data_IF_326408463149
#
_entry.id   IF_326408463149
#
_cell.length_a   1.000
_cell.length_b   1.000
_cell.length_c   1.000
_cell.angle_alpha   90.00
_cell.angle_beta   90.00
_cell.angle_gamma   90.00
#
_symmetry.space_group_name_H-M   'P 1'
#
loop_
_entity.id
_entity.type
_entity.pdbx_description
1 polymer ?
#
# COMPACT_ATOMS: atom_id res chain seq x y z
N UNK A 1 -4.24 41.13 35.11
CA UNK A 1 -4.67 39.93 35.90
C UNK A 1 -6.00 39.65 35.46
N UNK A 2 -5.52 38.98 34.37
CA UNK A 2 -5.64 37.51 33.91
C UNK A 2 -7.16 36.56 34.08
N UNK A 3 -7.81 36.18 33.38
CA UNK A 3 -7.74 35.28 31.98
C UNK A 3 -8.41 35.14 31.12
N UNK A 4 -8.24 34.99 29.90
CA UNK A 4 -9.74 34.36 28.91
C UNK A 4 -9.96 33.60 28.79
N UNK A 5 -11.38 33.08 28.99
CA UNK A 5 -11.70 31.98 29.31
C UNK A 5 -11.91 31.26 27.41
N UNK A 6 -10.82 30.19 27.06
CA UNK A 6 -11.10 29.74 25.70
C UNK A 6 -11.61 28.18 25.90
N UNK A 7 -12.84 27.85 25.82
CA UNK A 7 -13.36 26.75 25.91
C UNK A 7 -12.84 26.09 24.44
N UNK A 8 -12.09 25.34 25.06
CA UNK A 8 -11.79 23.95 23.66
C UNK A 8 -12.49 23.10 23.47
N UNK A 9 -13.42 23.28 22.66
CA UNK A 9 -14.64 22.15 22.14
C UNK A 9 -13.55 20.91 21.03
N UNK A 10 -13.97 19.65 21.58
CA UNK A 10 -13.37 18.73 20.85
C UNK A 10 -13.66 18.43 19.56
N UNK A 11 -12.23 18.46 18.91
CA UNK A 11 -12.72 18.25 17.71
C UNK A 11 -13.61 16.98 17.58
N UNK A 12 -13.60 16.63 16.63
CA UNK A 12 -14.72 15.47 15.73
C UNK A 12 -14.00 14.95 14.95
N UNK A 13 -13.78 13.72 14.90
CA UNK A 13 -13.40 12.30 14.50
C UNK A 13 -12.97 12.69 12.84
N UNK A 14 -13.63 13.33 12.55
CA UNK A 14 -13.66 13.84 10.61
C UNK A 14 -12.35 14.69 10.68
N UNK A 15 -11.73 15.44 11.60
CA UNK A 15 -11.02 16.73 11.69
C UNK A 15 -9.73 16.12 11.27
N UNK A 16 -9.28 14.62 11.49
CA UNK A 16 -8.14 14.50 11.28
C UNK A 16 -7.02 13.97 9.96
N UNK A 17 -7.42 14.61 8.87
CA UNK A 17 -7.36 14.18 7.65
C UNK A 17 -6.18 15.76 7.21
N UNK A 18 -6.01 16.89 8.02
CA UNK A 18 -5.56 17.96 8.04
C UNK A 18 -4.39 18.16 9.21
N UNK A 19 -3.77 16.98 9.14
CA UNK A 19 -1.88 18.30 9.78
C UNK A 19 -0.99 18.17 8.46
N UNK A 20 -1.36 18.63 7.35
CA UNK A 20 -0.63 18.74 6.54
C UNK A 20 0.34 20.18 6.87
N UNK A 21 1.28 19.46 7.62
CA UNK A 21 2.93 19.96 7.71
C UNK A 21 3.28 19.70 6.26
N UNK A 22 3.51 20.70 5.35
CA UNK A 22 4.07 20.07 4.07
C UNK A 22 4.94 18.65 3.57
N UNK A 23 4.10 17.94 3.41
CA UNK A 23 4.87 16.28 2.49
C UNK A 23 5.97 17.14 1.50
N UNK A 24 7.12 17.27 1.73
CA UNK A 24 8.01 17.56 0.56
C UNK A 24 7.98 16.38 -0.31
N UNK A 25 7.82 16.29 -1.21
CA UNK A 25 8.12 15.07 -2.61
C UNK A 25 8.97 15.46 -2.71
N UNK A 26 9.49 13.34 -2.72
CA UNK A 26 10.69 13.11 -3.77
C UNK A 26 11.04 13.46 -4.96
N UNK A 27 12.20 13.97 -5.09
CA UNK A 27 12.43 14.14 -6.21
C UNK A 27 12.96 12.89 -7.08
N UNK A 28 12.17 13.50 -8.65
CA UNK A 28 13.12 12.13 -9.62
C UNK A 28 13.99 11.12 -9.28
N UNK A 29 15.15 11.57 -9.50
CA UNK A 29 16.16 11.09 -8.92
C UNK A 29 16.54 10.35 -7.71
N UNK A 30 15.79 10.89 -6.52
CA UNK A 30 15.29 9.81 -5.24
C UNK A 30 14.65 8.91 -5.75
N UNK A 31 13.56 9.10 -6.09
CA UNK A 31 12.58 8.11 -7.11
C UNK A 31 13.11 6.48 -8.06
N UNK A 32 14.24 7.14 -8.67
CA UNK A 32 14.70 6.29 -9.67
C UNK A 32 15.63 5.62 -8.91
N UNK A 33 16.71 6.49 -8.23
CA UNK A 33 17.75 5.48 -7.00
C UNK A 33 16.94 4.71 -6.21
N UNK A 34 15.40 4.22 -5.65
CA UNK A 34 14.71 3.88 -4.73
C UNK A 34 14.11 3.01 -5.75
N UNK A 35 13.82 3.01 -6.54
CA UNK A 35 13.25 1.80 -7.87
C UNK A 35 14.56 0.90 -8.27
N UNK A 36 15.92 1.37 -8.65
CA UNK A 36 16.58 0.51 -8.66
C UNK A 36 17.49 -0.74 -7.60
N UNK A 37 16.76 -0.44 -6.09
CA UNK A 37 17.15 -1.12 -5.20
C UNK A 37 16.15 -2.02 -4.72
N UNK A 38 15.11 -1.98 -4.99
CA UNK A 38 13.88 -2.96 -4.44
C UNK A 38 13.39 -3.92 -5.31
N UNK A 39 12.75 -4.76 -4.52
CA UNK A 39 12.63 -6.23 -5.90
C UNK A 39 10.67 -5.96 -6.69
N UNK A 40 11.20 -6.47 -7.26
CA UNK A 40 9.46 -6.08 -8.07
C UNK A 40 8.32 -6.10 -7.06
N UNK A 41 8.16 -6.98 -6.54
CA UNK A 41 7.11 -7.13 -5.21
C UNK A 41 6.93 -6.13 -4.54
N UNK A 42 8.11 -5.53 -3.73
CA UNK A 42 8.04 -4.04 -3.31
C UNK A 42 7.26 -3.10 -4.48
N UNK A 43 8.02 -2.99 -5.57
CA UNK A 43 7.28 -2.40 -6.75
C UNK A 43 5.74 -1.93 -7.25
N UNK A 44 5.60 -3.77 -6.94
CA UNK A 44 4.04 -3.70 -7.16
C UNK A 44 2.88 -3.73 -6.22
N UNK A 45 3.16 -3.63 -4.79
CA UNK A 45 2.94 -2.96 -3.89
C UNK A 45 2.85 -1.09 -3.64
N UNK A 46 3.85 -0.57 -3.98
CA UNK A 46 4.38 0.27 -4.09
C UNK A 46 3.30 0.82 -5.25
N UNK A 47 2.99 1.06 -6.27
CA UNK A 47 2.29 1.47 -7.45
C UNK A 47 0.99 1.27 -7.34
N UNK A 48 1.19 0.06 -6.88
CA UNK A 48 -1.20 -0.23 -6.52
C UNK A 48 -0.98 1.11 -5.16
N UNK A 49 -0.04 1.10 -4.29
CA UNK A 49 -0.48 2.58 -2.95
C UNK A 49 -1.07 1.11 -1.69
N UNK A 50 -0.76 0.14 -2.00
CA UNK A 50 -1.60 -0.68 -1.16
C UNK A 50 -1.10 -2.09 -0.72
N UNK A 51 -1.14 -2.54 0.64
CA UNK A 51 -0.60 -4.25 0.89
C UNK A 51 -1.72 -4.79 0.82
N UNK A 52 -1.42 -6.04 0.06
CA UNK A 52 -2.21 -7.45 0.05
C UNK A 52 -2.32 -8.27 1.24
N UNK A 53 -3.25 -8.83 2.18
CA UNK A 53 -2.78 -9.51 3.34
C UNK A 53 -4.12 -10.21 3.20
N UNK A 54 -3.78 -11.93 3.48
CA UNK A 54 -4.72 -12.69 3.55
C UNK A 54 -6.00 -12.59 4.74
N UNK A 55 -7.37 -12.19 4.00
CA UNK A 55 -8.40 -12.55 4.61
C UNK A 55 -8.87 -13.61 5.87
N UNK A 56 -9.54 -13.70 6.46
CA UNK A 56 -10.07 -14.48 7.69
C UNK A 56 -10.05 -15.75 6.97
N UNK A 57 -10.87 -16.08 5.90
CA UNK A 57 -11.41 -16.84 5.41
C UNK A 57 -10.34 -17.35 4.66
N UNK A 58 -9.57 -17.15 4.03
CA UNK A 58 -8.06 -17.70 3.86
C UNK A 58 -7.40 -18.38 4.47
N UNK A 59 -6.74 -17.65 5.70
CA UNK A 59 -5.50 -17.73 6.17
C UNK A 59 -6.32 -18.18 7.93
N UNK A 60 -7.49 -17.87 8.14
CA UNK A 60 -7.99 -18.59 9.56
C UNK A 60 -7.98 -17.35 10.52
N UNK A 61 -7.80 -17.54 11.85
CA UNK A 61 -7.49 -16.63 12.89
C UNK A 61 -6.56 -17.41 14.12
N UNK A 62 -5.44 -17.02 13.92
CA UNK A 62 -4.16 -16.92 14.69
C UNK A 62 -3.70 -16.05 15.05
N UNK A 63 -3.57 -16.06 16.98
CA UNK A 63 -2.78 -15.76 17.27
C UNK A 63 -1.56 -15.59 17.81
N UNK A 64 -0.71 -14.77 17.66
CA UNK A 64 0.98 -14.75 17.52
C UNK A 64 1.26 -14.47 19.22
N UNK A 65 0.57 -13.42 19.75
CA UNK A 65 0.79 -13.40 21.25
C UNK A 65 0.07 -12.65 21.66
N UNK A 66 -0.10 -11.95 23.18
CA UNK A 66 -0.78 -10.58 23.92
C UNK A 66 0.06 -9.51 24.25
N UNK A 67 -0.40 -8.78 24.31
CA UNK A 67 0.66 -7.15 24.27
C UNK A 67 0.22 -7.08 25.76
N UNK A 68 1.32 -5.66 26.20
CA UNK A 68 1.26 -5.79 27.96
C UNK A 68 -0.57 -4.96 28.02
N UNK A 69 -1.51 -5.03 27.38
CA UNK A 69 -3.12 -4.82 28.02
C UNK A 69 -3.70 -5.73 27.91
N UNK A 70 -3.04 -6.88 27.20
CA UNK A 70 -3.91 -8.05 27.44
C UNK A 70 -4.52 -8.30 26.38
N UNK A 71 -3.94 -7.89 24.90
CA UNK A 71 -4.95 -7.39 24.29
C UNK A 71 -4.21 -8.90 22.91
N UNK A 72 -5.34 -9.56 22.30
CA UNK A 72 -4.51 -10.36 21.10
C UNK A 72 -4.16 -10.19 20.49
N UNK A 73 -2.80 -10.76 19.57
CA UNK A 73 -2.16 -10.18 18.70
C UNK A 73 -2.01 -10.76 17.47
N UNK A 74 -2.81 -10.22 16.40
CA UNK A 74 -2.86 -11.36 15.05
C UNK A 74 -1.77 -10.65 14.09
N UNK A 75 -0.70 -11.27 13.63
CA UNK A 75 -0.17 -10.47 12.46
C UNK A 75 -0.15 -11.40 11.24
N UNK A 76 -0.32 -10.44 10.06
CA UNK A 76 -0.19 -10.84 8.94
C UNK A 76 0.72 -10.85 8.17
N UNK A 77 1.28 -11.18 6.98
CA UNK A 77 2.25 -10.61 6.16
C UNK A 77 1.61 -10.57 4.66
N UNK A 78 2.29 -9.58 4.15
CA UNK A 78 1.71 -8.88 2.78
C UNK A 78 2.12 -9.81 1.98
N UNK A 79 1.60 -10.84 1.22
CA UNK A 79 1.42 -11.85 0.42
C UNK A 79 2.00 -11.41 -1.28
N UNK A 80 2.29 -10.14 -1.06
CA UNK A 80 2.89 -9.46 -2.39
C UNK A 80 4.45 -9.19 -1.86
N UNK A 81 4.95 -8.26 -1.93
CA UNK A 81 5.51 -7.94 -0.37
C UNK A 81 6.62 -8.42 0.70
N UNK A 82 6.49 -9.24 1.33
CA UNK A 82 6.39 -10.26 2.66
C UNK A 82 7.51 -9.15 3.27
N UNK A 83 7.62 -7.92 2.95
CA UNK A 83 7.92 -7.12 3.84
C UNK A 83 7.11 -6.15 4.70
N UNK A 84 5.44 -5.94 4.53
CA UNK A 84 5.02 -5.08 5.08
C UNK A 84 4.01 -6.25 6.21
N UNK A 85 3.92 -5.94 7.65
CA UNK A 85 3.14 -6.98 8.82
C UNK A 85 2.33 -6.01 9.12
N UNK A 86 0.49 -6.58 8.62
CA UNK A 86 0.07 -5.65 9.54
C UNK A 86 -0.38 -6.42 10.60
N UNK A 87 -0.40 -5.77 11.83
CA UNK A 87 -0.54 -6.06 13.23
C UNK A 87 -1.73 -5.21 14.05
N UNK A 88 -2.24 -6.64 14.03
CA UNK A 88 -3.99 -6.51 14.36
C UNK A 88 -3.90 -6.62 16.06
N UNK A 89 -4.71 -5.67 16.53
CA UNK A 89 -5.01 -6.18 18.32
C UNK A 89 -6.81 -6.57 18.32
N UNK A 90 -6.78 -7.62 19.11
CA UNK A 90 -8.17 -8.13 19.25
C UNK A 90 -8.67 -8.43 20.54
N UNK A 91 -9.81 -8.30 21.06
CA UNK A 91 -10.20 -8.08 22.25
C UNK A 91 -11.52 -9.20 22.30
N UNK A 92 -11.54 -9.42 23.49
CA UNK A 92 -12.15 -11.04 23.32
C UNK A 92 -13.72 -10.61 24.53
N UNK A 93 -14.81 -9.97 24.17
CA UNK A 93 -15.52 -9.21 24.88
C UNK A 93 -16.76 -10.15 25.14
N UNK A 94 -16.96 -10.46 26.52
CA UNK A 94 -18.14 -12.06 26.92
C UNK A 94 -19.27 -10.92 27.78
N UNK A 95 -20.51 -10.75 27.00
CA UNK A 95 -21.83 -10.63 28.14
C UNK A 95 -22.13 -12.16 28.95
N UNK A 96 -22.54 -11.57 29.78
CA UNK A 96 -23.26 -12.29 30.59
C UNK A 96 -24.74 -13.16 29.75
N UNK A 97 -24.61 -14.30 29.80
CA UNK A 97 -25.01 -15.62 29.42
C UNK A 97 -25.15 -15.71 27.64
N UNK A 98 -23.72 -14.93 27.23
CA UNK A 98 -23.32 -14.85 25.90
C UNK A 98 -22.41 -15.47 25.47
N UNK A 99 -22.43 -16.30 24.01
CA UNK A 99 -21.08 -16.30 23.26
C UNK A 99 -20.12 -15.70 23.64
N UNK A 100 -18.71 -15.56 23.25
CA UNK A 100 -17.69 -14.60 23.76
C UNK A 100 -17.67 -14.02 22.13
N UNK A 101 -17.48 -12.40 21.90
CA UNK A 101 -17.27 -12.52 20.47
C UNK A 101 -15.98 -11.59 20.99
N UNK A 102 -15.19 -11.99 19.57
CA UNK A 102 -13.96 -11.20 19.18
C UNK A 102 -14.05 -10.00 18.33
N UNK A 103 -13.41 -8.77 18.66
CA UNK A 103 -13.40 -7.77 18.38
C UNK A 103 -12.17 -7.00 17.71
N UNK A 104 -11.96 -6.42 16.64
CA UNK A 104 -10.68 -6.13 15.81
C UNK A 104 -10.39 -4.55 16.71
N UNK A 105 -9.71 -4.53 17.63
CA UNK A 105 -9.69 -2.56 18.03
C UNK A 105 -8.89 -2.30 17.54
N UNK A 106 -7.96 -2.20 16.94
CA UNK A 106 -7.13 -1.12 16.54
C UNK A 106 -6.50 -2.12 15.56
N UNK A 107 -5.47 -1.29 14.73
CA UNK A 107 -4.28 -2.60 13.42
C UNK A 107 -3.32 -1.04 13.01
N UNK A 108 -2.45 -1.94 13.02
CA UNK A 108 -0.80 -1.07 12.70
C UNK A 108 -0.02 -1.77 11.63
N UNK A 109 0.64 -0.96 10.81
CA UNK A 109 1.43 -1.34 9.77
C UNK A 109 3.18 -1.49 10.46
N UNK A 110 3.89 -2.49 10.20
CA UNK A 110 5.02 -2.45 10.64
C UNK A 110 5.65 -3.02 9.12
N UNK A 111 7.12 -2.52 8.97
CA UNK A 111 7.65 -2.74 8.05
C UNK A 111 9.07 -3.82 8.37
N UNK A 112 9.25 -4.78 8.11
CA UNK A 112 10.30 -5.60 8.15
C UNK A 112 11.36 -5.54 7.24
N UNK A 113 12.74 -5.53 7.37
CA UNK A 113 13.66 -6.02 6.55
C UNK A 113 14.07 -7.19 6.25
N UNK A 114 13.52 -7.32 4.19
CA UNK A 114 13.80 -8.49 3.56
C UNK A 114 15.37 -9.09 3.48
N UNK A 115 15.70 -10.69 3.44
CA UNK A 115 17.33 -11.11 3.80
C UNK A 115 17.57 -10.47 2.92
N UNK A 116 18.04 -9.69 1.97
CA UNK A 116 19.03 -9.20 1.25
C UNK A 116 18.90 -7.52 1.59
N UNK A 117 18.34 -6.96 3.03
CA UNK A 117 19.10 -5.80 2.96
C UNK A 117 17.54 -5.02 2.63
N UNK A 118 16.89 -5.54 1.80
CA UNK A 118 15.86 -4.60 1.27
C UNK A 118 14.90 -4.16 2.14
N UNK A 119 14.19 -2.80 2.02
CA UNK A 119 13.31 -1.90 2.85
C UNK A 119 12.10 -0.99 2.00
N UNK A 120 10.99 -1.75 2.51
CA UNK A 120 9.84 -1.08 1.71
C UNK A 120 9.62 0.26 2.04
N UNK A 121 10.05 0.67 2.78
CA UNK A 121 10.26 2.31 2.89
C UNK A 121 11.71 3.25 2.00
N UNK A 122 11.14 4.24 1.65
CA UNK A 122 12.29 5.31 1.22
C UNK A 122 13.37 5.47 2.13
N UNK A 123 14.43 5.41 1.71
CA UNK A 123 15.24 6.03 3.04
C UNK A 123 14.93 7.16 3.65
N UNK A 124 15.39 7.67 5.34
CA UNK A 124 14.44 8.91 5.67
C UNK A 124 15.27 10.52 5.54
N UNK A 125 14.13 11.42 4.91
CA UNK A 125 15.11 12.68 4.35
C UNK A 125 14.98 13.02 2.77
N UNK A 126 14.49 11.89 2.01
CA UNK A 126 14.62 12.24 0.75
C UNK A 126 12.64 12.31 0.33
N UNK A 127 12.05 13.04 1.07
CA UNK A 127 10.19 13.00 0.69
C UNK A 127 9.52 12.01 0.19
N UNK A 128 8.46 12.34 0.66
CA UNK A 128 7.35 11.22 0.04
C UNK A 128 7.28 10.73 -1.31
N UNK A 129 7.71 9.73 -1.60
CA UNK A 129 7.42 9.07 -2.72
C UNK A 129 6.18 8.99 -2.82
N UNK A 130 5.00 9.49 -4.24
CA UNK A 130 3.54 8.60 -4.53
C UNK A 130 3.86 7.39 -5.31
N UNK A 131 2.58 6.67 -4.94
CA UNK A 131 2.37 5.67 -6.16
C UNK A 131 2.44 6.25 -7.83
N UNK A 132 2.13 7.15 -8.12
CA UNK A 132 2.41 7.84 -9.63
C UNK A 132 3.80 7.97 -10.08
N UNK A 133 4.74 8.69 -8.93
CA UNK A 133 5.77 8.80 -9.19
C UNK A 133 7.00 7.55 -9.81
N UNK A 134 6.74 6.14 -8.13
CA UNK A 134 7.12 4.75 -8.58
C UNK A 134 6.19 4.58 -10.19
N UNK A 135 5.49 4.90 -10.24
CA UNK A 135 4.98 3.58 -11.78
C UNK A 135 5.81 4.69 -13.23
N UNK A 136 5.86 6.57 -12.90
CA UNK A 136 6.20 6.71 -13.78
C UNK A 136 7.77 6.08 -14.28
N UNK A 137 8.28 6.15 -12.93
CA UNK A 137 9.88 5.49 -13.28
C UNK A 137 10.22 4.56 -13.96
N UNK A 138 9.05 3.17 -13.01
CA UNK A 138 9.29 2.31 -13.83
C UNK A 138 8.84 2.04 -15.32
N UNK A 139 7.97 3.00 -15.70
CA UNK A 139 7.48 2.66 -17.07
C UNK A 139 8.74 3.61 -17.92
N UNK A 140 9.01 4.32 -17.38
CA UNK A 140 10.14 5.02 -18.21
C UNK A 140 11.72 4.30 -17.83
N UNK A 141 11.73 3.61 -17.17
CA UNK A 141 13.13 2.13 -17.48
C UNK A 141 12.71 1.43 -18.28
N UNK A 142 11.27 0.66 -18.33
CA UNK A 142 10.75 -0.41 -19.19
C UNK A 142 11.12 0.40 -20.69
N UNK A 143 11.00 1.53 -20.77
CA UNK A 143 10.94 2.59 -22.35
C UNK A 143 11.91 3.00 -22.88
N UNK A 144 13.01 2.79 -21.75
CA UNK A 144 14.24 3.28 -21.90
C UNK A 144 14.89 3.12 -24.00
N UNK A 145 15.35 3.41 -24.27
CA UNK A 145 15.58 3.48 -25.13
C UNK A 145 15.22 3.33 -26.53
N UNK A 146 13.46 3.75 -26.53
CA UNK A 146 12.24 3.66 -27.43
C UNK A 146 11.88 4.92 -27.79
N UNK A 147 11.88 5.32 -29.13
CA UNK A 147 11.18 6.67 -29.34
C UNK A 147 9.70 6.69 -28.81
N UNK A 148 9.59 8.09 -28.93
CA UNK A 148 7.62 8.16 -28.96
C UNK A 148 7.50 7.88 -29.63
N UNK A 149 7.56 7.95 -31.11
CA UNK A 149 7.37 7.77 -32.62
C UNK A 149 7.55 6.28 -32.75
N UNK A 150 8.15 5.49 -32.07
CA UNK A 150 8.12 3.91 -32.46
C UNK A 150 7.33 3.00 -31.94
N UNK A 151 7.28 3.98 -30.54
CA UNK A 151 5.96 3.55 -29.72
C UNK A 151 4.30 3.99 -30.12
N UNK A 152 4.19 4.63 -30.68
CA UNK A 152 3.00 5.28 -31.74
C UNK A 152 2.67 4.26 -32.72
N UNK A 153 4.01 3.95 -33.36
CA UNK A 153 3.77 2.96 -34.69
C UNK A 153 3.72 1.56 -34.10
N UNK A 154 3.73 1.05 -33.27
CA UNK A 154 3.39 -0.22 -32.71
C UNK A 154 2.17 -0.30 -32.10
N UNK A 155 1.68 0.84 -30.92
CA UNK A 155 0.55 0.86 -30.39
C UNK A 155 -0.46 0.77 -31.73
N UNK A 156 -0.72 1.84 -32.73
CA UNK A 156 -1.36 1.73 -34.10
C UNK A 156 -1.56 0.48 -34.93
N UNK A 157 -0.40 -0.57 -34.99
CA UNK A 157 -0.27 -1.98 -34.87
C UNK A 157 -1.33 -2.92 -34.20
N UNK A 158 -0.75 -3.13 -33.29
CA UNK A 158 -1.64 -3.60 -32.22
C UNK A 158 -2.90 -3.59 -32.17
N UNK A 159 -3.43 -2.05 -32.71
CA UNK A 159 -5.06 -1.58 -32.45
C UNK A 159 -5.81 -2.86 -33.99
N UNK A 160 -5.01 -2.38 -35.32
CA UNK A 160 -5.11 -2.64 -36.47
C UNK A 160 -5.71 -4.15 -36.01
N UNK A 161 -4.22 -4.70 -35.68
CA UNK A 161 -4.52 -6.59 -35.07
C UNK A 161 -5.81 -7.03 -34.29
N UNK A 162 -5.98 -6.05 -33.32
CA UNK A 162 -7.54 -6.43 -32.57
C UNK A 162 -8.63 -6.42 -33.06
N UNK A 163 -8.15 -5.35 -34.44
CA UNK A 163 -9.52 -5.35 -34.73
C UNK A 163 -9.83 -6.28 -35.52
N UNK A 164 -8.54 -6.70 -36.12
CA UNK A 164 -9.05 -7.51 -37.33
C UNK A 164 -9.42 -8.78 -36.54
N UNK A 165 -8.88 -9.48 -35.11
CA UNK A 165 -9.47 -10.65 -34.76
C UNK A 165 -10.86 -10.58 -34.27
N UNK A 166 -11.25 -9.34 -34.16
CA UNK A 166 -12.79 -9.27 -33.42
C UNK A 166 -13.44 -9.31 -34.92
N UNK A 167 -13.28 -8.84 -36.01
CA UNK A 167 -14.09 -8.62 -37.24
C UNK A 167 -14.03 -9.83 -38.08
N UNK A 168 -12.86 -11.09 -37.53
CA UNK A 168 -13.07 -12.18 -38.00
C UNK A 168 -14.05 -13.47 -37.59
N UNK A 169 -14.13 -13.11 -36.31
CA UNK A 169 -14.80 -14.09 -35.27
C UNK A 169 -16.66 -13.51 -35.81
N UNK A 170 -16.90 -13.01 -36.11
CA UNK A 170 -18.20 -12.25 -36.29
C UNK A 170 -18.96 -13.07 -37.82
N UNK A 171 -18.14 -13.65 -38.28
CA UNK A 171 -18.68 -13.91 -39.94
C UNK A 171 -18.49 -15.62 -40.15
N UNK A 172 -18.80 -16.37 -38.88
CA UNK A 172 -19.36 -17.56 -38.73
C UNK A 172 -20.58 -17.83 -37.73
N UNK A 173 -21.77 -17.74 -38.88
CA UNK A 173 -22.85 -18.06 -38.46
C UNK A 173 -23.88 -18.04 -39.58
#
# INVERSE_FOLDING_TARGET
MAEDDVSTMPTSIQGEQQAEAGYVRASDADVDLYVDRVSDEVLACRERGRHLFPTIREAGIHFTGVDDDGLLLRRLTCTCCTLAVRVEKWEGARRRGQRTRFHRVASSLEYRTGAEGQTYLAPSGRGHMTPRQIGDSVASKALAGQTVAALRKSAARAAAESARATGTSTKSG
#
